data_IF_255141299478
#
_entry.id   IF_255141299478
#
_cell.length_a   1.000
_cell.length_b   1.000
_cell.length_c   1.000
_cell.angle_alpha   90.00
_cell.angle_beta   90.00
_cell.angle_gamma   90.00
#
_symmetry.space_group_name_H-M   'P 1'
#
loop_
_entity.id
_entity.type
_entity.pdbx_description
1 polymer ?
#
# COMPACT_ATOMS: atom_id res chain seq x y z
N UNK A 1 -19.68 11.72 -6.09
CA UNK A 1 -21.09 12.10 -6.93
C UNK A 1 -21.93 10.84 -7.51
N UNK A 2 -22.41 10.05 -6.80
CA UNK A 2 -23.04 8.86 -7.09
C UNK A 2 -24.89 9.75 -7.70
N UNK A 3 -25.27 9.37 -9.22
CA UNK A 3 -26.54 9.90 -9.25
C UNK A 3 -27.49 8.49 -9.06
N UNK A 4 -28.46 8.39 -9.31
CA UNK A 4 -29.41 7.24 -9.03
C UNK A 4 -29.40 6.41 -9.90
N UNK A 5 -28.63 6.65 -11.21
CA UNK A 5 -28.14 5.62 -12.23
C UNK A 5 -26.93 5.34 -12.86
N UNK A 6 -26.12 6.16 -12.14
CA UNK A 6 -24.86 5.41 -12.16
C UNK A 6 -23.68 6.37 -11.99
N UNK A 7 -22.19 6.04 -11.95
CA UNK A 7 -21.18 6.38 -11.25
C UNK A 7 -20.80 7.76 -11.89
N UNK A 8 -20.44 9.06 -11.46
CA UNK A 8 -19.37 9.88 -12.60
C UNK A 8 -17.75 9.94 -11.80
N UNK A 9 -17.18 9.43 -13.46
CA UNK A 9 -15.59 9.81 -13.04
C UNK A 9 -15.66 10.65 -13.74
N UNK A 10 -14.13 11.52 -13.07
CA UNK A 10 -13.67 13.08 -13.03
C UNK A 10 -12.09 12.76 -13.17
N UNK A 11 -11.22 13.90 -13.50
CA UNK A 11 -9.61 13.95 -13.29
C UNK A 11 -9.04 13.59 -13.86
N UNK A 12 -9.52 13.00 -15.16
CA UNK A 12 -8.69 11.89 -16.67
C UNK A 12 -7.63 12.60 -16.90
N UNK A 13 -6.45 13.72 -16.11
CA UNK A 13 -5.22 14.40 -16.60
C UNK A 13 -4.60 13.21 -16.30
N UNK A 14 -4.39 12.16 -16.07
CA UNK A 14 -3.94 10.74 -15.88
C UNK A 14 -4.06 9.91 -16.84
N UNK A 15 -4.80 9.72 -17.29
CA UNK A 15 -6.18 8.92 -18.01
C UNK A 15 -4.67 8.43 -19.66
N UNK A 16 -4.55 7.31 -19.82
CA UNK A 16 -3.81 6.62 -20.66
C UNK A 16 -4.51 5.64 -21.51
N UNK A 17 -3.72 4.51 -22.54
CA UNK A 17 -4.30 3.77 -22.71
C UNK A 17 -3.47 2.82 -22.02
N UNK A 18 -3.83 1.97 -21.48
CA UNK A 18 -3.12 0.76 -20.48
C UNK A 18 -3.99 -0.67 -20.55
N UNK A 19 -3.05 -1.69 -19.26
CA UNK A 19 -4.05 -2.85 -19.12
C UNK A 19 -5.19 -2.25 -18.05
N UNK A 20 -6.69 -2.64 -18.78
CA UNK A 20 -7.44 -2.27 -17.65
C UNK A 20 -7.39 -2.74 -16.13
N UNK A 21 -6.26 -4.35 -16.13
CA UNK A 21 -6.22 -4.49 -14.46
C UNK A 21 -5.38 -3.36 -13.71
N UNK A 22 -4.21 -2.49 -14.11
CA UNK A 22 -4.03 -1.02 -13.60
C UNK A 22 -4.90 -0.26 -13.14
N UNK A 23 -6.05 0.04 -13.38
CA UNK A 23 -7.38 0.76 -12.88
C UNK A 23 -7.61 0.19 -11.38
N UNK A 24 -8.00 -1.27 -11.75
CA UNK A 24 -8.53 -1.74 -10.44
C UNK A 24 -6.85 -2.07 -9.20
N UNK A 25 -6.12 -2.57 -9.61
CA UNK A 25 -4.84 -2.42 -8.70
C UNK A 25 -4.98 -0.99 -7.94
N UNK A 26 -4.59 -0.27 -8.80
CA UNK A 26 -4.57 1.42 -7.95
C UNK A 26 -5.51 2.16 -7.31
N UNK A 27 -6.93 1.32 -7.75
CA UNK A 27 -8.30 1.29 -6.41
C UNK A 27 -8.17 0.74 -5.54
N UNK A 28 -7.79 0.04 -5.67
CA UNK A 28 -7.25 -1.43 -4.28
C UNK A 28 -6.30 -0.46 -3.06
N UNK A 29 -5.33 -0.16 -3.97
CA UNK A 29 -4.13 0.60 -3.32
C UNK A 29 -4.54 1.94 -2.78
N UNK A 30 -5.44 2.50 -3.35
CA UNK A 30 -5.60 3.88 -3.25
C UNK A 30 -6.56 3.88 -2.36
N UNK A 31 -7.68 2.50 -2.09
CA UNK A 31 -8.27 2.98 -0.76
C UNK A 31 -7.77 2.30 0.46
N UNK A 32 -6.28 1.65 -0.05
CA UNK A 32 -6.03 1.05 1.54
C UNK A 32 -5.10 1.97 2.04
N UNK A 33 -4.42 3.02 1.00
CA UNK A 33 -3.41 4.11 1.55
C UNK A 33 -4.95 4.99 2.22
N UNK A 34 -6.10 5.52 1.53
CA UNK A 34 -6.57 6.33 2.34
C UNK A 34 -7.17 5.88 4.07
N UNK A 35 -6.70 4.60 4.15
CA UNK A 35 -7.36 3.77 5.10
C UNK A 35 -6.56 2.97 5.68
N UNK A 36 -5.53 3.46 6.13
CA UNK A 36 -4.33 2.72 6.99
C UNK A 36 -4.71 2.11 7.68
N UNK A 37 -5.53 3.28 9.19
CA UNK A 37 -5.43 2.92 10.18
C UNK A 37 -6.94 1.56 10.63
N UNK A 38 -7.08 1.53 9.33
CA UNK A 38 -8.84 0.03 9.43
C UNK A 38 -7.97 -1.13 9.81
N UNK A 39 -8.87 -1.86 10.19
CA UNK A 39 -8.17 -3.16 10.43
C UNK A 39 -8.08 -4.00 9.17
N UNK A 40 -7.51 -5.14 8.46
CA UNK A 40 -7.42 -6.05 7.52
C UNK A 40 -9.08 -6.44 7.46
N UNK A 41 -9.68 -6.87 8.54
CA UNK A 41 -11.19 -7.74 8.02
C UNK A 41 -11.91 -6.38 7.48
N UNK A 42 -11.57 -5.29 7.33
CA UNK A 42 -12.63 -4.43 6.93
C UNK A 42 -12.20 -3.91 5.65
N UNK A 43 -11.04 -4.00 5.17
CA UNK A 43 -10.30 -3.95 3.85
C UNK A 43 -10.57 -5.22 3.26
N UNK A 44 -10.76 -6.14 3.52
CA UNK A 44 -11.25 -7.31 2.64
C UNK A 44 -12.34 -7.78 2.27
N UNK A 45 -13.38 -7.15 3.37
CA UNK A 45 -14.60 -7.03 3.23
C UNK A 45 -14.91 -5.93 1.78
N UNK A 46 -14.43 -4.78 2.03
CA UNK A 46 -14.27 -3.98 0.97
C UNK A 46 -13.46 -4.01 -0.58
N UNK A 47 -12.44 -5.20 -0.23
CA UNK A 47 -11.61 -5.46 -1.46
C UNK A 47 -13.33 -6.80 -2.24
N UNK A 48 -13.61 -7.54 -1.38
CA UNK A 48 -14.96 -8.92 -2.01
C UNK A 48 -15.71 -7.70 -2.77
N UNK A 49 -16.51 -6.61 -1.45
CA UNK A 49 -17.94 -6.10 -2.23
C UNK A 49 -17.37 -5.07 -3.88
N UNK A 50 -15.92 -4.68 -3.86
CA UNK A 50 -15.77 -3.95 -5.14
C UNK A 50 -15.75 -4.96 -6.00
N UNK A 51 -15.05 -6.03 -5.65
CA UNK A 51 -14.57 -7.40 -6.63
C UNK A 51 -15.98 -7.73 -7.22
N UNK A 52 -17.15 -8.34 -6.32
CA UNK A 52 -18.49 -8.57 -6.92
C UNK A 52 -19.06 -8.07 -7.89
N UNK A 53 -18.69 -6.82 -7.87
CA UNK A 53 -19.16 -5.49 -8.75
C UNK A 53 -18.36 -5.75 -10.31
N UNK A 54 -17.03 -5.84 -10.03
CA UNK A 54 -16.53 -5.81 -11.03
C UNK A 54 -16.13 -7.18 -12.08
N UNK A 55 -16.07 -8.27 -11.46
CA UNK A 55 -15.62 -9.55 -11.55
C UNK A 55 -16.66 -10.20 -12.67
N UNK A 56 -17.85 -9.73 -12.83
CA UNK A 56 -18.52 -10.93 -13.63
C UNK A 56 -17.98 -10.62 -15.07
N UNK A 57 -18.02 -10.81 -15.92
CA UNK A 57 -17.19 -10.61 -17.28
C UNK A 57 -15.86 -10.34 -17.43
N UNK A 58 -15.29 -10.16 -16.42
CA UNK A 58 -13.77 -9.99 -16.46
C UNK A 58 -12.80 -10.99 -16.65
N UNK A 59 -11.77 -11.05 -17.49
CA UNK A 59 -11.12 -12.67 -17.53
C UNK A 59 -10.12 -12.89 -16.06
N UNK A 60 -10.62 -14.17 -15.77
CA UNK A 60 -9.76 -14.44 -14.50
C UNK A 60 -8.23 -13.71 -14.31
N UNK A 61 -7.37 -13.67 -15.44
CA UNK A 61 -5.69 -13.29 -15.59
C UNK A 61 -5.77 -11.94 -15.64
N UNK A 62 -7.21 -10.76 -15.59
CA UNK A 62 -7.27 -9.77 -15.49
C UNK A 62 -6.94 -9.36 -13.68
N UNK A 63 -8.19 -10.22 -13.20
CA UNK A 63 -7.68 -10.05 -11.88
C UNK A 63 -6.39 -10.87 -11.43
N UNK A 64 -6.16 -11.85 -11.46
CA UNK A 64 -4.41 -11.62 -11.39
C UNK A 64 -3.40 -10.82 -11.20
N UNK A 65 -3.95 -10.06 -12.77
CA UNK A 65 -2.63 -9.09 -12.90
C UNK A 65 -3.10 -7.03 -12.02
N UNK A 66 -4.71 -7.26 -11.89
CA UNK A 66 -5.01 -6.24 -11.17
C UNK A 66 -3.93 -6.59 -9.67
N UNK A 67 -3.80 -7.54 -9.28
CA UNK A 67 -3.66 -8.02 -7.25
C UNK A 67 -2.44 -7.27 -8.13
N UNK A 68 -1.29 -7.77 -8.57
CA UNK A 68 -0.08 -7.37 -8.84
C UNK A 68 0.10 -6.32 -9.20
N UNK A 69 -0.87 -5.43 -9.95
CA UNK A 69 -0.87 -3.56 -9.60
C UNK A 69 -0.94 -3.34 -8.44
N UNK A 70 -1.37 -3.63 -7.95
CA UNK A 70 -2.30 -3.65 -6.33
C UNK A 70 -0.87 -3.58 -5.44
N UNK A 71 0.24 -4.51 -5.79
CA UNK A 71 1.44 -4.43 -4.57
C UNK A 71 2.39 -3.41 -5.44
N UNK A 72 2.26 -2.96 -6.59
CA UNK A 72 3.07 -2.06 -7.20
C UNK A 72 2.84 -0.50 -6.54
N UNK A 73 1.58 -0.29 -6.65
CA UNK A 73 1.01 0.65 -6.84
C UNK A 73 0.59 1.44 -5.34
N UNK A 74 0.77 0.35 -3.85
CA UNK A 74 0.69 0.32 -2.90
C UNK A 74 2.22 1.29 -2.74
N UNK A 75 3.62 0.49 -2.92
CA UNK A 75 5.06 1.05 -3.05
C UNK A 75 4.84 2.41 -3.60
N UNK A 76 3.91 2.29 -4.77
CA UNK A 76 4.27 4.32 -5.17
C UNK A 76 3.46 4.93 -4.33
N UNK A 77 2.30 4.67 -3.48
CA UNK A 77 1.79 5.42 -2.70
C UNK A 77 2.53 5.67 -1.41
N UNK A 78 3.47 4.45 -1.41
CA UNK A 78 4.80 4.76 0.05
C UNK A 78 5.30 6.09 -0.22
N UNK A 79 5.70 6.16 -1.48
CA UNK A 79 6.99 7.08 -1.81
C UNK A 79 6.72 8.44 -2.56
N UNK A 80 4.96 8.35 -3.09
CA UNK A 80 5.02 9.67 -3.73
C UNK A 80 3.76 10.31 -3.01
N UNK A 81 2.91 9.49 -1.87
CA UNK A 81 1.96 10.21 -1.32
C UNK A 81 2.30 10.26 0.56
N UNK A 82 3.31 9.46 0.47
CA UNK A 82 3.66 9.99 2.13
C UNK A 82 4.51 11.02 2.00
N UNK A 83 4.14 11.83 3.03
CA UNK A 83 5.12 13.41 3.00
C UNK A 83 6.04 12.65 4.07
N UNK A 84 6.95 13.16 3.62
CA UNK A 84 8.24 12.93 4.70
C UNK A 84 8.58 13.89 5.91
N UNK A 85 7.68 15.24 5.66
CA UNK A 85 7.67 16.10 7.09
C UNK A 85 6.54 15.65 7.96
N UNK A 86 5.57 14.37 7.50
CA UNK A 86 4.70 14.23 8.99
C UNK A 86 5.20 13.17 9.94
N UNK A 87 4.98 13.49 11.21
CA UNK A 87 5.52 12.56 12.06
C UNK A 87 5.48 11.61 12.33
N UNK A 88 4.46 10.76 11.69
CA UNK A 88 4.21 9.22 11.47
C UNK A 88 4.75 8.97 9.97
N UNK A 89 5.48 9.62 8.88
CA UNK A 89 5.89 9.31 8.05
C UNK A 89 6.33 8.09 7.57
N UNK A 90 7.80 7.43 8.79
CA UNK A 90 8.03 5.99 8.33
C UNK A 90 7.30 5.34 9.17
N UNK A 91 6.72 5.27 9.64
CA UNK A 91 5.38 4.27 9.99
C UNK A 91 4.17 3.88 8.76
N UNK A 92 4.11 4.93 7.86
CA UNK A 92 2.91 4.85 7.37
C UNK A 92 3.26 4.55 5.93
N UNK A 93 5.28 4.91 5.51
CA UNK A 93 5.98 3.86 4.54
C UNK A 93 6.01 2.63 5.18
N UNK A 94 6.11 2.50 6.04
CA UNK A 94 6.04 0.62 6.44
C UNK A 94 4.79 0.27 6.46
N UNK A 95 3.80 0.59 6.58
CA UNK A 95 2.39 0.10 6.69
C UNK A 95 2.52 -0.04 5.57
N UNK A 96 2.29 0.30 4.41
CA UNK A 96 2.17 0.57 2.96
C UNK A 96 3.05 -0.26 2.27
N UNK A 97 4.12 -0.85 2.51
CA UNK A 97 5.20 -1.67 1.89
C UNK A 97 4.52 -3.07 2.66
N UNK A 98 4.39 -3.25 3.68
CA UNK A 98 4.33 -4.26 4.51
C UNK A 98 2.95 -5.00 3.75
N UNK A 99 1.47 -3.83 3.37
CA UNK A 99 0.46 -4.58 3.33
C UNK A 99 1.50 -4.84 1.37
N UNK A 100 1.84 -4.43 0.80
CA UNK A 100 2.41 -4.67 -0.73
C UNK A 100 2.43 -6.27 -0.81
N UNK A 101 3.74 -6.16 0.31
CA UNK A 101 4.10 -8.15 0.81
C UNK A 101 3.18 -8.83 1.28
N UNK A 102 2.08 -8.27 1.71
CA UNK A 102 1.00 -9.46 2.16
C UNK A 102 0.39 -9.52 0.60
N UNK A 103 -0.04 -8.60 -0.56
CA UNK A 103 -0.64 -9.03 -1.63
C UNK A 103 0.24 -9.85 -2.81
N UNK A 104 1.67 -9.92 -2.75
CA UNK A 104 2.58 -10.32 -3.37
C UNK A 104 2.59 -11.78 -2.78
N UNK A 105 2.99 -12.01 -1.79
CA UNK A 105 2.80 -13.76 -0.41
C UNK A 105 1.45 -14.40 -1.48
N UNK A 106 0.19 -13.54 -0.73
CA UNK A 106 -0.83 -14.14 -1.13
C UNK A 106 -1.06 -14.73 -3.06
N UNK A 107 -0.24 -13.90 -3.51
CA UNK A 107 -0.44 -14.14 -5.15
C UNK A 107 0.71 -14.91 -5.49
N UNK A 108 1.62 -15.36 -4.60
CA UNK A 108 2.77 -16.11 -4.90
C UNK A 108 2.10 -17.26 -4.42
N UNK A 109 1.03 -17.79 -3.28
CA UNK A 109 0.90 -18.54 -2.91
C UNK A 109 -0.45 -19.26 -4.03
N UNK A 110 -1.49 -18.02 -4.46
CA UNK A 110 -2.35 -18.67 -5.64
C UNK A 110 -1.87 -19.27 -7.02
N UNK A 111 -0.75 -18.83 -7.18
CA UNK A 111 0.16 -19.12 -8.10
C UNK A 111 1.17 -20.30 -8.40
N UNK A 112 1.16 -20.96 -6.89
CA UNK A 112 2.23 -21.93 -6.60
C UNK A 112 3.42 -21.85 -6.69
N UNK A 113 3.89 -20.28 -6.54
CA UNK A 113 5.06 -19.79 -6.59
C UNK A 113 5.81 -19.84 -5.29
N UNK A 114 7.14 -20.24 -5.40
CA UNK A 114 7.95 -20.70 -3.98
C UNK A 114 7.55 -18.99 -3.50
N UNK A 115 6.99 -19.13 -2.29
CA UNK A 115 7.27 -17.80 -1.53
C UNK A 115 8.65 -17.58 -0.98
N UNK A 116 8.69 -16.27 -1.24
CA UNK A 116 10.61 -15.61 -1.24
C UNK A 116 10.25 -14.78 0.14
N UNK A 117 10.60 -15.21 1.23
CA UNK A 117 10.45 -15.17 2.86
C UNK A 117 11.75 -13.82 2.43
N UNK A 118 11.49 -12.87 2.41
CA UNK A 118 12.52 -11.95 2.38
C UNK A 118 12.60 -11.90 4.44
N UNK A 119 13.39 -12.38 4.33
CA UNK A 119 14.02 -12.45 5.71
C UNK A 119 14.13 -10.60 6.50
N UNK A 120 13.37 -10.63 7.54
CA UNK A 120 12.95 -9.33 8.12
C UNK A 120 14.53 -8.75 8.24
N UNK A 121 14.51 -7.46 8.01
CA UNK A 121 15.91 -7.17 8.18
C UNK A 121 16.09 -6.82 9.65
N UNK A 122 17.11 -6.85 10.00
CA UNK A 122 17.65 -6.50 11.66
C UNK A 122 16.58 -5.00 11.80
N UNK A 123 16.05 -5.25 13.47
CA UNK A 123 15.78 -3.84 13.67
C UNK A 123 16.87 -2.76 13.65
N UNK A 124 16.75 -1.42 12.78
CA UNK A 124 17.57 -0.70 12.97
C UNK A 124 17.43 0.41 14.52
N UNK A 125 18.42 -0.57 15.39
CA UNK A 125 18.90 -0.29 16.40
C UNK A 125 18.66 1.69 16.39
N UNK A 126 17.99 2.57 16.77
CA UNK A 126 18.19 3.69 16.67
C UNK A 126 19.56 4.21 18.07
N UNK A 127 20.45 4.07 17.82
CA UNK A 127 21.20 4.47 18.96
C UNK A 127 21.50 5.80 18.92
N UNK A 128 20.40 6.51 19.04
CA UNK A 128 20.87 8.13 19.46
C UNK A 128 21.53 8.11 20.54
N UNK A 129 22.89 7.98 20.83
CA UNK A 129 23.85 8.45 21.76
C UNK A 129 23.83 9.75 22.19
N UNK A 130 23.03 10.56 23.02
CA UNK A 130 23.07 11.33 23.74
C UNK A 130 24.27 11.60 24.06
N UNK A 131 25.43 12.50 23.73
CA UNK A 131 26.34 12.09 24.65
C UNK A 131 26.16 13.68 25.55
N UNK A 132 25.87 13.25 26.68
CA UNK A 132 25.94 14.21 28.05
C UNK A 132 27.42 14.72 28.07
N UNK A 133 26.80 16.21 27.53
CA UNK A 133 28.35 17.05 27.85
C UNK A 133 28.36 17.36 29.16
N UNK A 134 29.37 16.80 30.12
CA UNK A 134 30.03 17.22 31.46
C UNK A 134 30.92 18.48 31.16
N UNK A 135 30.27 19.71 31.88
CA UNK A 135 30.58 20.76 32.49
C UNK A 135 31.65 20.08 33.12
N UNK A 136 32.87 20.58 32.86
CA UNK A 136 34.25 20.84 33.99
C UNK A 136 34.23 22.07 34.18
N UNK A 137 33.97 22.76 34.76
CA UNK A 137 34.30 24.49 35.64
C UNK A 137 34.80 23.25 37.02
N UNK A 138 36.86 24.00 36.84
CA UNK A 138 37.54 23.50 38.18
C UNK A 138 37.82 25.39 38.93
N UNK A 139 38.39 25.22 39.85
CA UNK A 139 39.02 26.23 40.37
C UNK A 139 37.91 27.89 40.83
N UNK A 140 37.78 28.69 41.83
CA UNK A 140 38.64 28.92 42.73
C UNK A 140 37.85 28.55 44.05
#
# INVERSE_FOLDING_TARGET
WVASDGLTVIDFDSSRLADPALDVGYFLADWQFRHLAWRQARLEKMRESFLAGYAPGAPKERLTRARLYEAVELVKCAVRRVQVFEHDWASRTAGLVERAQVVINDLERILGLPVRICRRGHPLRASVSLTRVQSRRAGT
#
